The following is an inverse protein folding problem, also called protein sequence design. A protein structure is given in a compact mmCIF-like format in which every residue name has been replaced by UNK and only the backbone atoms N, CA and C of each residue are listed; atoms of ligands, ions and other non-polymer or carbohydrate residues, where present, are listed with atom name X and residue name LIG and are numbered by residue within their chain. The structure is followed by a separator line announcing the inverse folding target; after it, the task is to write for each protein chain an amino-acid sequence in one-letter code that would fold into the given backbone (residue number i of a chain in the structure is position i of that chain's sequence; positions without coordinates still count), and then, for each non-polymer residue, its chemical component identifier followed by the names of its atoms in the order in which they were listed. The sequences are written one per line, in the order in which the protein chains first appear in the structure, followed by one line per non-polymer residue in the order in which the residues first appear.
data_IF_973443706396
#
_entry.id   IF_973443706396
#
_cell.length_a   1.000
_cell.length_b   1.000
_cell.length_c   1.000
_cell.angle_alpha   90.00
_cell.angle_beta   90.00
_cell.angle_gamma   90.00
#
_symmetry.space_group_name_H-M   'P 1'
#
loop_
_entity.id
_entity.type
_entity.pdbx_description
1 polymer ?
#
# COMPACT_ATOMS: atom_id res chain seq x y z
N UNK A 1 -19.96 20.87 4.34
CA UNK A 1 -21.84 20.45 3.12
C UNK A 1 -22.65 20.13 4.88
N UNK A 2 -24.07 20.94 3.54
CA UNK A 2 -25.16 21.34 4.23
C UNK A 2 -25.49 19.46 4.42
N UNK A 3 -25.92 18.67 5.09
CA UNK A 3 -26.69 17.64 5.28
C UNK A 3 -28.02 17.56 4.53
N UNK A 4 -28.42 16.27 3.62
CA UNK A 4 -29.50 16.41 2.90
C UNK A 4 -30.09 16.06 3.54
N UNK A 5 -31.57 15.92 3.71
CA UNK A 5 -32.80 15.50 4.20
C UNK A 5 -33.27 14.48 3.57
N UNK A 6 -33.60 13.59 4.02
CA UNK A 6 -34.53 12.84 3.44
C UNK A 6 -36.37 13.09 3.88
N UNK A 7 -37.50 12.23 2.77
CA UNK A 7 -38.58 12.47 3.39
C UNK A 7 -39.26 13.24 4.66
N UNK A 8 -38.48 12.28 5.95
CA UNK A 8 -38.89 12.33 6.75
C UNK A 8 -38.37 13.29 7.67
N UNK A 9 -37.09 13.85 6.97
CA UNK A 9 -36.28 14.81 7.96
C UNK A 9 -35.50 14.63 8.67
N UNK A 10 -35.04 13.75 8.32
CA UNK A 10 -33.49 12.49 8.64
C UNK A 10 -32.76 13.12 7.96
N UNK A 11 -31.11 13.72 8.65
CA UNK A 11 -29.87 13.80 7.49
C UNK A 11 -29.47 12.46 6.82
N UNK A 12 -29.31 12.64 5.72
CA UNK A 12 -28.57 11.50 4.65
C UNK A 12 -27.78 11.86 3.90
N UNK A 13 -26.95 10.62 3.65
CA UNK A 13 -25.47 11.03 3.13
C UNK A 13 -25.73 11.53 1.71
N UNK A 14 -24.70 12.25 1.22
CA UNK A 14 -24.94 12.21 -1.14
C UNK A 14 -25.07 11.41 -1.31
N UNK A 15 -26.39 11.45 -2.49
CA UNK A 15 -26.88 10.23 -3.49
C UNK A 15 -25.67 10.21 -4.40
N UNK A 16 -25.80 9.02 -4.48
CA UNK A 16 -24.56 8.59 -5.60
C UNK A 16 -25.47 8.16 -7.00
N UNK A 17 -26.10 8.24 -7.48
CA UNK A 17 -27.53 7.88 -8.84
C UNK A 17 -26.71 7.09 -9.91
N UNK A 18 -25.36 7.93 -10.30
CA UNK A 18 -24.27 6.77 -11.33
C UNK A 18 -23.49 5.63 -10.71
N UNK A 19 -23.72 5.40 -9.34
CA UNK A 19 -22.98 4.66 -8.67
C UNK A 19 -23.13 3.50 -9.50
N UNK A 20 -22.09 2.65 -9.66
CA UNK A 20 -21.80 0.87 -10.01
C UNK A 20 -20.76 0.67 -9.83
N UNK A 21 -20.80 -0.85 -9.28
CA UNK A 21 -19.58 -1.55 -8.45
C UNK A 21 -18.31 -1.64 -9.64
N UNK A 22 -17.34 -1.21 -8.86
CA UNK A 22 -15.37 -1.19 -9.50
C UNK A 22 -15.05 -2.30 -9.86
N UNK A 23 -14.55 -2.49 -11.25
CA UNK A 23 -13.68 -3.94 -10.91
C UNK A 23 -13.33 -3.84 -10.38
N UNK A 24 -12.34 -5.31 -10.32
CA UNK A 24 -11.35 -5.94 -9.21
C UNK A 24 -10.00 -5.62 -9.90
N UNK A 25 -8.57 -5.48 -9.06
CA UNK A 25 -7.74 -5.00 -9.82
C UNK A 25 -7.47 -6.10 -10.75
N UNK A 26 -6.71 -6.06 -11.80
CA UNK A 26 -5.95 -6.80 -13.21
C UNK A 26 -4.69 -7.62 -12.09
N UNK A 27 -4.76 -8.84 -12.76
CA UNK A 27 -3.23 -9.31 -12.56
C UNK A 27 -2.02 -8.87 -13.38
N UNK A 28 -1.67 -7.90 -13.50
CA UNK A 28 -1.17 -6.61 -14.54
C UNK A 28 0.13 -5.99 -13.77
N UNK A 29 1.14 -6.02 -14.28
CA UNK A 29 2.35 -5.21 -13.82
C UNK A 29 1.78 -3.60 -13.37
N UNK A 30 3.14 -3.23 -13.07
CA UNK A 30 2.99 -1.34 -12.86
C UNK A 30 4.33 -0.93 -13.09
N UNK A 31 4.12 0.18 -13.82
CA UNK A 31 5.58 0.49 -14.30
C UNK A 31 5.68 1.75 -13.84
N UNK A 32 6.94 1.95 -13.08
CA UNK A 32 7.35 3.28 -12.41
C UNK A 32 8.85 3.45 -13.43
N UNK A 33 9.19 4.47 -12.83
CA UNK A 33 10.84 4.68 -12.70
C UNK A 33 11.78 3.92 -12.08
N UNK A 34 11.61 4.08 -11.09
CA UNK A 34 12.60 3.69 -9.65
C UNK A 34 12.22 2.17 -9.29
N UNK A 35 10.99 1.91 -10.04
CA UNK A 35 10.55 0.40 -9.71
C UNK A 35 9.80 -0.33 -10.29
N UNK A 36 8.95 -1.28 -10.50
CA UNK A 36 8.43 -2.45 -11.33
C UNK A 36 7.69 -3.21 -10.34
N UNK A 37 6.01 -3.01 -9.94
CA UNK A 37 5.30 -3.77 -8.99
C UNK A 37 4.45 -5.19 -10.51
N UNK A 38 4.97 -6.19 -10.20
CA UNK A 38 4.49 -7.50 -11.25
C UNK A 38 3.73 -8.26 -9.96
N UNK A 39 2.58 -8.74 -10.74
CA UNK A 39 2.20 -10.17 -10.58
C UNK A 39 3.04 -11.42 -9.37
N UNK A 40 2.57 -11.49 -8.12
CA UNK A 40 3.78 -12.57 -7.47
C UNK A 40 3.63 -13.74 -8.68
N UNK A 41 4.78 -14.42 -8.75
CA UNK A 41 5.50 -14.95 -9.60
C UNK A 41 6.46 -16.34 -7.94
N UNK A 42 5.88 -17.26 -7.44
CA UNK A 42 6.45 -17.68 -6.44
C UNK A 42 8.24 -18.36 -7.23
N UNK A 43 8.03 -19.53 -8.35
CA UNK A 43 8.86 -19.63 -8.65
C UNK A 43 10.12 -19.11 -9.90
N UNK A 44 9.69 -17.64 -9.88
CA UNK A 44 10.88 -16.57 -10.37
C UNK A 44 10.75 -15.78 -9.04
N UNK A 45 10.09 -15.48 -7.95
CA UNK A 45 10.78 -14.53 -7.10
C UNK A 45 11.05 -14.96 -6.21
N UNK A 46 10.93 -16.06 -5.15
CA UNK A 46 10.65 -16.65 -4.08
C UNK A 46 12.39 -16.56 -3.40
N UNK A 47 12.85 -16.93 -4.31
CA UNK A 47 14.20 -17.00 -3.63
C UNK A 47 15.37 -15.82 -3.49
N UNK A 48 15.18 -14.78 -4.69
CA UNK A 48 15.57 -13.31 -4.38
C UNK A 48 14.92 -12.75 -3.82
N UNK A 49 13.52 -13.00 -3.21
CA UNK A 49 12.64 -12.37 -2.12
C UNK A 49 13.24 -12.96 -0.73
N UNK A 50 13.69 -14.14 -0.30
CA UNK A 50 14.28 -14.81 0.73
C UNK A 50 15.64 -14.06 1.02
N UNK A 51 16.27 -14.40 -0.10
CA UNK A 51 17.69 -13.36 -0.23
C UNK A 51 17.39 -11.96 0.46
N UNK A 52 16.78 -11.95 -0.48
CA UNK A 52 16.45 -9.82 0.42
C UNK A 52 16.04 -9.78 1.67
N UNK A 53 15.37 -10.72 1.85
CA UNK A 53 14.97 -10.72 3.76
C UNK A 53 15.72 -10.89 4.36
N UNK A 54 16.73 -12.08 4.12
CA UNK A 54 17.88 -12.72 5.18
C UNK A 54 19.02 -12.02 5.08
N UNK A 55 19.28 -10.73 3.88
CA UNK A 55 19.75 -9.65 4.34
C UNK A 55 19.92 -8.71 4.93
N UNK A 56 18.43 -8.93 5.70
CA UNK A 56 18.23 -7.55 6.92
C UNK A 56 19.15 -7.76 8.45
N UNK A 57 19.62 -6.98 9.44
CA UNK A 57 20.89 -7.34 10.19
C UNK A 57 19.87 -8.79 11.49
N UNK A 58 18.44 -8.18 11.55
CA UNK A 58 17.61 -9.27 11.98
C UNK A 58 16.06 -9.26 11.56
N UNK A 59 15.20 -9.75 12.25
CA UNK A 59 13.87 -10.23 12.29
C UNK A 59 12.68 -9.39 12.45
N UNK A 60 13.28 -8.23 12.77
CA UNK A 60 12.10 -7.08 13.33
C UNK A 60 11.64 -6.79 12.50
N UNK A 61 11.90 -6.72 11.24
CA UNK A 61 10.86 -6.69 9.46
C UNK A 61 9.14 -7.28 10.10
N UNK A 62 9.22 -8.43 10.57
CA UNK A 62 8.59 -9.75 10.63
C UNK A 62 7.70 -9.53 11.79
N UNK A 63 7.76 -8.49 13.39
CA UNK A 63 7.22 -8.89 14.24
C UNK A 63 5.85 -8.21 14.05
N UNK A 64 5.28 -7.05 13.10
CA UNK A 64 3.95 -6.69 12.62
C UNK A 64 3.28 -7.84 11.41
N UNK A 65 3.77 -8.42 11.01
CA UNK A 65 3.75 -9.24 10.16
C UNK A 65 2.34 -10.58 10.64
N UNK A 66 1.60 -11.03 9.64
CA UNK A 66 1.10 -11.90 10.56
C UNK A 66 1.56 -13.69 10.45
N UNK A 67 2.63 -13.50 9.60
CA UNK A 67 3.62 -14.77 9.57
C UNK A 67 5.19 -14.21 10.41
N UNK A 68 6.20 -15.49 10.98
CA UNK A 68 7.05 -15.20 11.43
C UNK A 68 8.26 -15.71 10.06
N UNK A 69 9.38 -15.05 9.69
CA UNK A 69 10.16 -14.88 8.71
C UNK A 69 10.37 -17.00 8.36
N UNK A 70 10.24 -17.22 7.09
CA UNK A 70 10.21 -18.63 7.11
C UNK A 70 11.67 -19.40 7.29
N UNK A 71 12.08 -20.21 7.91
CA UNK A 71 13.32 -20.77 8.05
C UNK A 71 14.23 -21.47 7.10
N UNK A 72 13.75 -21.78 5.61
CA UNK A 72 14.43 -21.66 4.58
C UNK A 72 13.44 -21.05 3.42
N UNK A 73 14.55 -20.87 2.28
CA UNK A 73 13.93 -20.72 1.11
C UNK A 73 12.70 -21.47 0.43
N UNK A 74 12.85 -22.68 0.48
CA UNK A 74 11.82 -23.58 0.47
C UNK A 74 10.45 -23.34 0.84
N UNK A 75 10.32 -23.51 2.14
CA UNK A 75 9.49 -22.99 3.21
C UNK A 75 8.68 -21.60 2.72
N UNK A 76 9.44 -20.78 2.22
CA UNK A 76 9.29 -19.51 1.68
C UNK A 76 8.39 -19.62 0.23
N UNK A 77 9.28 -20.36 -0.43
CA UNK A 77 8.84 -20.58 -1.55
C UNK A 77 7.12 -21.20 -1.83
N UNK A 78 7.09 -22.35 -1.11
CA UNK A 78 5.90 -22.76 -0.77
C UNK A 78 4.63 -21.97 0.00
N UNK A 79 5.25 -21.22 0.75
CA UNK A 79 4.22 -19.91 1.12
C UNK A 79 4.07 -18.75 0.13
N UNK A 80 4.86 -18.83 -0.31
CA UNK A 80 4.54 -17.51 -1.97
C UNK A 80 3.61 -18.42 -2.80
N UNK A 81 4.32 -19.69 -3.43
CA UNK A 81 2.45 -20.33 -3.97
C UNK A 81 1.79 -20.27 -3.99
N UNK A 82 1.30 -20.05 -2.07
CA UNK A 82 -0.33 -20.19 -1.90
C UNK A 82 -0.93 -18.54 -2.25
N UNK A 83 0.01 -17.62 -1.51
CA UNK A 83 0.03 -16.26 -1.96
C UNK A 83 -0.34 -15.72 -3.29
N UNK A 84 -0.06 -16.46 -4.27
CA UNK A 84 0.04 -16.41 -5.82
C UNK A 84 -1.23 -17.12 -6.56
N UNK A 85 -1.73 -17.65 -5.82
CA UNK A 85 -3.14 -18.42 -6.25
C UNK A 85 -4.39 -17.22 -5.36
N UNK A 86 -4.13 -16.76 -4.51
CA UNK A 86 -5.00 -15.85 -4.16
C UNK A 86 -5.47 -14.96 -5.06
N UNK A 87 -6.44 -14.44 -5.04
CA UNK A 87 -7.59 -13.05 -5.61
C UNK A 87 -7.35 -11.69 -4.78
N UNK A 88 -7.49 -12.57 -3.34
CA UNK A 88 -7.80 -11.11 -2.19
C UNK A 88 -7.11 -11.91 -0.85
N UNK A 89 -5.89 -11.59 -1.26
CA UNK A 89 -5.45 -10.63 -1.46
C UNK A 89 -4.30 -10.89 -2.58
N UNK A 90 -4.27 -9.90 -3.43
CA UNK A 90 -3.68 -9.79 -4.14
C UNK A 90 -2.35 -9.57 -4.53
N UNK A 91 -1.47 -10.19 -4.83
CA UNK A 91 0.13 -9.76 -4.16
C UNK A 91 1.11 -9.09 -5.77
N UNK A 92 1.65 -8.52 -5.32
CA UNK A 92 2.99 -8.43 -6.24
C UNK A 92 4.15 -7.97 -5.84
N UNK A 93 5.11 -8.50 -6.38
CA UNK A 93 6.28 -8.45 -6.40
C UNK A 93 7.20 -6.91 -6.83
N UNK A 94 7.80 -5.88 -5.69
CA UNK A 94 8.46 -5.07 -6.45
C UNK A 94 9.64 -5.37 -6.77
N UNK A 95 9.95 -5.24 -8.35
CA UNK A 95 11.17 -5.28 -8.66
C UNK A 95 12.10 -3.66 -8.87
N UNK A 96 13.48 -3.97 -9.01
CA UNK A 96 14.78 -2.81 -9.50
C UNK A 96 13.92 -3.07 -10.83
N UNK A 97 13.68 -2.06 -11.67
CA UNK A 97 13.52 -2.11 -13.27
C UNK A 97 15.24 -2.02 -13.76
N UNK A 98 16.05 -1.87 -13.67
CA UNK A 98 17.44 -1.98 -14.03
C UNK A 98 18.05 -3.13 -13.69
N UNK A 99 18.39 -3.60 -12.52
CA UNK A 99 18.54 -5.52 -12.37
C UNK A 99 17.12 -6.25 -11.99
N UNK A 100 16.34 -6.50 -12.48
CA UNK A 100 15.28 -7.05 -12.09
C UNK A 100 15.38 -7.92 -10.84
N UNK A 101 16.12 -7.03 -9.12
CA UNK A 101 16.03 -7.66 -8.21
C UNK A 101 14.88 -7.42 -7.52
N UNK A 102 14.20 -8.87 -6.70
CA UNK A 102 13.16 -8.29 -5.83
C UNK A 102 13.90 -7.73 -4.77
N UNK A 103 12.94 -6.76 -4.62
CA UNK A 103 13.12 -5.62 -3.59
C UNK A 103 11.74 -5.71 -2.25
N UNK A 104 10.83 -6.27 -2.52
CA UNK A 104 9.84 -6.44 -1.29
C UNK A 104 8.49 -6.90 -2.36
N UNK A 105 7.52 -6.87 -1.36
CA UNK A 105 5.83 -7.62 -1.61
C UNK A 105 4.73 -6.50 -1.31
N UNK A 106 4.02 -6.43 -1.81
CA UNK A 106 2.81 -5.35 -1.78
C UNK A 106 1.61 -6.46 -2.01
N UNK A 107 0.57 -5.90 -1.67
CA UNK A 107 -0.54 -6.48 -2.35
C UNK A 107 -1.93 -5.53 -2.07
N UNK A 108 -2.69 -5.49 -2.77
CA UNK A 108 -4.31 -4.93 -2.80
C UNK A 108 -5.30 -5.97 -2.02
N UNK A 109 -6.04 -6.04 -1.00
CA UNK A 109 -6.71 -6.80 -0.15
C UNK A 109 -7.86 -6.18 0.22
N UNK A 110 -9.03 -6.94 1.37
CA UNK A 110 -10.42 -6.43 1.37
C UNK A 110 -11.17 -5.61 -0.19
N UNK A 111 -10.75 -6.45 -1.48
CA UNK A 111 -11.60 -5.55 -2.33
C UNK A 111 -13.05 -5.65 -2.40
N UNK A 112 -13.71 -4.66 -2.52
CA UNK A 112 -14.79 -4.63 -2.38
C UNK A 112 -15.11 -3.81 -3.48
N UNK A 113 -15.88 -4.18 -4.48
CA UNK A 113 -16.24 -3.84 -5.31
C UNK A 113 -17.82 -2.82 -5.19
N UNK A 114 -18.47 -3.45 -4.53
CA UNK A 114 -19.75 -2.89 -4.95
C UNK A 114 -19.44 -1.49 -4.05
N UNK A 115 -18.84 -1.09 -3.07
CA UNK A 115 -19.00 -0.23 -2.06
C UNK A 115 -17.63 0.88 -2.60
N UNK A 116 -16.53 0.36 -3.52
CA UNK A 116 -15.63 1.09 -4.56
C UNK A 116 -14.42 1.30 -2.92
N UNK A 117 -14.49 0.20 -2.17
CA UNK A 117 -13.21 0.01 -1.03
C UNK A 117 -12.36 -0.88 -1.46
N UNK A 118 -10.88 -0.51 -1.54
CA UNK A 118 -9.67 -1.27 -1.26
C UNK A 118 -8.75 -1.00 -0.59
N UNK A 119 -7.88 -2.08 0.01
CA UNK A 119 -6.74 -1.53 0.61
C UNK A 119 -5.49 -1.96 0.47
N UNK A 120 -4.23 -1.68 1.02
CA UNK A 120 -3.04 -2.02 1.00
C UNK A 120 -2.66 -2.36 1.76
N UNK A 121 -2.10 -3.50 1.66
CA UNK A 121 -1.22 -3.93 2.77
C UNK A 121 -0.54 -5.39 2.30
N UNK A 122 0.19 -6.09 3.38
CA UNK A 122 1.16 -7.64 3.48
C UNK A 122 2.11 -6.46 2.90
N UNK A 123 2.64 -5.06 3.28
CA UNK A 123 3.70 -4.75 3.23
C UNK A 123 5.18 -5.11 3.74
N UNK A 124 5.67 -5.83 2.97
CA UNK A 124 7.45 -5.84 3.28
C UNK A 124 8.29 -5.90 2.65
N UNK A 125 9.10 -4.83 2.84
CA UNK A 125 9.94 -4.11 2.26
C UNK A 125 11.16 -4.62 2.62
N UNK A 126 12.29 -4.90 1.74
CA UNK A 126 13.43 -5.10 2.29
C UNK A 126 14.71 -4.24 2.37
N UNK A 127 15.87 -4.51 2.73
CA UNK A 127 16.01 -3.23 3.09
C UNK A 127 16.92 -1.84 2.13
N UNK A 128 17.17 -2.73 0.98
CA UNK A 128 17.32 -2.03 -0.38
C UNK A 128 16.13 -0.96 -0.52
N UNK A 129 14.85 -1.13 -0.10
CA UNK A 129 13.91 -0.68 -0.30
C UNK A 129 13.11 0.12 0.44
N UNK A 130 13.58 -0.28 1.61
CA UNK A 130 13.12 1.13 2.88
C UNK A 130 14.22 2.16 2.69
N UNK A 131 12.62 3.34 3.05
CA UNK A 131 13.50 4.56 2.55
C UNK A 131 14.12 5.26 1.15
N UNK A 132 13.63 4.43 0.57
CA UNK A 132 13.91 4.43 -1.13
C UNK A 132 13.05 5.24 -1.77
N UNK A 133 13.63 6.06 -2.97
CA UNK A 133 12.09 6.38 -3.79
C UNK A 133 11.37 5.45 -4.18
N UNK A 134 11.80 4.13 -4.91
CA UNK A 134 11.34 3.22 -4.97
C UNK A 134 10.09 3.04 -4.20
N UNK A 135 9.72 2.77 -2.71
CA UNK A 135 8.97 2.83 -2.13
C UNK A 135 7.67 3.64 -2.01
N UNK A 136 8.16 5.11 -1.99
CA UNK A 136 6.93 5.88 -2.40
C UNK A 136 5.97 5.14 -3.47
N UNK A 137 7.45 5.55 -4.59
CA UNK A 137 6.65 5.11 -5.97
C UNK A 137 5.88 3.95 -6.42
N UNK A 138 6.13 2.92 -5.59
CA UNK A 138 5.31 1.68 -5.48
C UNK A 138 3.63 1.90 -5.30
N UNK A 139 3.87 2.84 -3.95
CA UNK A 139 2.41 3.24 -3.14
C UNK A 139 2.06 3.97 -4.22
N UNK A 140 2.23 5.05 -4.81
CA UNK A 140 1.70 5.85 -5.78
C UNK A 140 1.31 5.17 -7.04
N UNK A 141 1.97 4.39 -7.69
CA UNK A 141 1.32 3.28 -8.81
C UNK A 141 0.31 2.37 -8.40
N UNK A 142 0.29 2.08 -7.45
CA UNK A 142 -0.76 0.95 -6.36
C UNK A 142 -2.19 2.37 -6.31
N UNK A 143 -2.18 3.49 -5.73
CA UNK A 143 -3.24 3.87 -5.68
C UNK A 143 -3.56 4.43 -6.96
N UNK A 144 -2.53 4.91 -7.83
CA UNK A 144 -3.16 5.65 -8.81
C UNK A 144 -4.14 4.65 -9.82
N UNK A 145 -4.08 3.12 -9.29
CA UNK A 145 -4.17 2.12 -10.46
C UNK A 145 -5.98 2.07 -9.99
N UNK A 146 -6.04 1.86 -8.50
CA UNK A 146 -7.29 1.54 -7.75
C UNK A 146 -8.26 3.20 -8.13
N UNK A 147 -7.47 4.73 -7.88
CA UNK A 147 -7.86 5.90 -8.50
C UNK A 147 -8.32 6.03 -9.50
N UNK A 148 -7.42 6.13 -10.44
CA UNK A 148 -7.53 6.83 -11.69
C UNK A 148 -7.81 6.05 -12.82
N UNK A 149 -7.38 4.00 -12.62
CA UNK A 149 -7.69 3.15 -13.29
C UNK A 149 -8.79 2.45 -13.31
N UNK A 150 -9.37 2.27 -12.15
CA UNK A 150 -10.53 1.56 -11.45
C UNK A 150 -11.33 2.12 -10.97
N UNK A 151 -11.47 3.64 -10.70
CA UNK A 151 -12.49 4.11 -9.99
C UNK A 151 -12.99 4.14 -8.93
N UNK A 152 -12.09 3.71 -7.79
CA UNK A 152 -12.36 3.23 -6.67
C UNK A 152 -12.32 4.71 -5.14
N UNK A 153 -13.26 4.86 -4.91
CA UNK A 153 -13.48 5.87 -3.78
C UNK A 153 -13.13 6.05 -2.65
N UNK A 154 -12.50 4.92 -2.08
CA UNK A 154 -11.34 4.85 -1.05
C UNK A 154 -10.53 3.96 -1.08
N UNK A 155 -9.35 4.34 -0.44
CA UNK A 155 -8.12 3.23 -0.22
C UNK A 155 -7.87 3.31 0.73
N UNK A 156 -7.42 2.61 1.94
CA UNK A 156 -7.38 2.29 2.91
C UNK A 156 -5.82 1.40 3.55
N UNK A 157 -5.69 2.08 4.50
CA UNK A 157 -4.12 1.82 4.99
C UNK A 157 -4.37 0.92 6.59
N UNK A 158 -3.85 0.06 6.76
CA UNK A 158 -4.25 -0.50 8.35
C UNK A 158 -2.72 -1.21 8.85
N UNK A 159 -2.75 -0.86 9.99
CA UNK A 159 -1.68 -1.42 10.58
C UNK A 159 -1.89 -1.72 12.63
N UNK A 160 -0.89 -2.86 12.83
CA UNK A 160 -1.20 -2.51 14.46
C UNK A 160 -0.64 -1.25 14.59
N UNK A 161 -1.43 -0.79 16.19
CA UNK A 161 -1.23 0.24 16.88
C UNK A 161 -0.65 0.77 17.06
N UNK A 162 0.41 0.20 17.44
CA UNK A 162 1.94 0.07 18.12
C UNK A 162 3.20 0.15 16.97
N UNK A 163 2.66 -0.46 15.67
CA UNK A 163 3.75 -0.10 14.52
C UNK A 163 4.40 1.40 14.24
N UNK A 164 4.36 2.07 14.97
CA UNK A 164 4.83 3.31 14.78
C UNK A 164 5.50 3.32 13.32
N UNK A 165 6.09 2.90 12.78
CA UNK A 165 6.76 3.12 11.36
C UNK A 165 5.74 3.42 10.51
N UNK A 166 4.91 1.70 10.65
CA UNK A 166 3.49 2.28 9.67
C UNK A 166 2.53 3.09 9.55
N UNK A 167 2.43 3.78 10.73
CA UNK A 167 1.56 4.76 11.06
C UNK A 167 2.24 5.74 10.66
N UNK A 168 3.62 6.10 10.61
CA UNK A 168 4.44 7.16 10.18
C UNK A 168 4.28 7.30 8.72
N UNK A 169 4.60 6.25 7.65
CA UNK A 169 4.26 6.00 6.55
C UNK A 169 3.13 6.25 6.10
N UNK A 170 2.11 5.60 6.49
CA UNK A 170 0.38 6.19 6.25
C UNK A 170 0.37 7.63 6.08
N UNK A 171 0.72 8.25 6.98
CA UNK A 171 0.81 9.85 7.60
C UNK A 171 1.74 10.77 6.21
N UNK A 172 2.83 10.35 5.90
CA UNK A 172 3.71 10.96 5.02
C UNK A 172 3.22 10.42 3.76
N UNK A 173 2.52 9.32 3.75
CA UNK A 173 1.90 9.04 1.97
C UNK A 173 0.78 9.74 1.79
N UNK A 174 -0.19 10.32 2.84
CA UNK A 174 -0.86 11.35 2.66
C UNK A 174 -2.50 10.70 3.29
N UNK A 175 -2.39 9.57 3.96
CA UNK A 175 -3.36 9.15 4.49
C UNK A 175 -3.84 9.90 5.61
N UNK A 176 -5.46 9.69 5.98
CA UNK A 176 -5.78 10.18 6.81
C UNK A 176 -6.24 9.30 8.07
N UNK A 177 -5.75 9.56 9.69
CA UNK A 177 -6.52 8.65 10.42
C UNK A 177 -7.27 9.12 10.77
N UNK A 178 -8.22 7.54 10.76
CA UNK A 178 -9.77 7.33 11.25
C UNK A 178 -9.91 7.06 12.53
N UNK A 179 -9.15 6.29 13.35
CA UNK A 179 -9.26 5.60 14.70
C UNK A 179 -8.67 4.26 14.53
N UNK A 180 -8.70 3.84 15.70
CA UNK A 180 -8.10 2.91 16.48
C UNK A 180 -9.66 1.20 16.78
N UNK A 181 -9.23 0.75 15.95
CA UNK A 181 -10.23 -0.72 16.59
C UNK A 181 -9.33 -0.95 17.64
N UNK A 182 -10.43 -1.41 18.47
CA UNK A 182 -9.50 -1.96 20.02
C UNK A 182 -9.23 -3.41 19.94
N UNK A 183 -8.68 -4.88 20.65
CA UNK A 183 -8.85 -6.28 20.20
C UNK A 183 -9.72 -6.36 19.07
N UNK A 184 -9.14 -6.10 18.24
CA UNK A 184 -9.61 -5.94 16.47
C UNK A 184 -9.36 -7.52 15.91
N UNK A 185 -7.90 -7.75 16.46
CA UNK A 185 -7.42 -9.57 16.13
C UNK A 185 -6.81 -9.63 17.18
N UNK A 186 -5.90 -11.49 16.86
CA UNK A 186 -5.24 -12.21 17.93
C UNK A 186 -4.24 -12.55 16.41
N UNK A 187 -2.62 -12.07 16.54
CA UNK A 187 -1.69 -12.24 15.63
C UNK A 187 -0.77 -12.72 16.70
N UNK A 188 -0.09 -13.92 16.27
CA UNK A 188 1.06 -14.33 16.78
C UNK A 188 0.73 -14.66 18.49
N UNK A 189 -1.01 -15.17 19.01
CA UNK A 189 -1.14 -15.34 20.13
C UNK A 189 -1.33 -13.77 21.22
N UNK A 190 -0.75 -13.05 20.09
CA UNK A 190 -1.30 -11.64 21.28
C UNK A 190 -2.35 -10.73 20.77
N UNK A 191 -3.00 -10.11 21.40
CA UNK A 191 -3.82 -8.82 21.07
C UNK A 191 -3.29 -7.84 20.17
N UNK A 192 -4.30 -7.73 19.00
CA UNK A 192 -3.50 -6.22 18.21
C UNK A 192 -4.97 -5.59 18.17
N UNK A 193 -4.78 -4.29 18.66
CA UNK A 193 -5.35 -2.89 18.26
C UNK A 193 -5.20 -2.58 16.92
N UNK A 194 -5.75 -2.20 16.08
CA UNK A 194 -5.63 -2.31 14.51
C UNK A 194 -5.88 -0.97 14.61
N UNK A 195 -5.16 0.66 13.70
CA UNK A 195 -5.23 2.06 13.89
C UNK A 195 -5.29 1.17 12.23
N UNK A 196 -6.36 2.58 11.82
CA UNK A 196 -7.10 2.75 10.88
C UNK A 196 -6.58 3.63 10.02
N UNK A 197 -6.47 4.41 8.37
CA UNK A 197 -6.68 5.39 7.80
C UNK A 197 -6.77 5.27 6.39
N UNK A 198 -7.16 6.23 5.79
CA UNK A 198 -8.06 6.04 4.14
C UNK A 198 -7.34 7.33 4.00
N UNK A 199 -7.66 7.42 2.61
CA UNK A 199 -7.73 8.81 1.31
C UNK A 199 -9.07 7.90 0.46
N UNK A 200 -9.34 8.94 0.46
CA UNK A 200 -10.85 9.08 -0.19
C UNK A 200 -10.57 10.01 -1.77
N UNK A 201 -11.43 9.30 -2.50
CA UNK A 201 -11.28 10.06 -4.08
C UNK A 201 -11.35 11.29 -4.53
N UNK A 202 -12.00 12.31 -3.37
CA UNK A 202 -12.18 13.77 -3.16
C UNK A 202 -10.51 14.14 -2.49
N UNK A 203 -9.86 13.54 -1.89
CA UNK A 203 -8.46 13.67 -1.56
C UNK A 203 -6.94 13.64 -2.55
N UNK A 204 -7.62 12.48 -3.03
CA UNK A 204 -6.68 11.90 -4.38
C UNK A 204 -6.11 13.03 -4.91
N UNK A 205 -6.70 13.56 -5.84
CA UNK A 205 -6.21 14.85 -6.87
C UNK A 205 -4.88 15.58 -6.47
N UNK A 206 -5.42 15.85 -4.67
CA UNK A 206 -4.12 16.44 -4.11
C UNK A 206 -2.97 15.82 -3.54
N UNK A 207 -3.47 14.45 -3.42
CA UNK A 207 -2.07 13.36 -2.77
C UNK A 207 -1.66 13.23 -3.94
N UNK A 208 -1.93 12.73 -5.29
CA UNK A 208 -1.50 12.71 -6.54
C UNK A 208 -0.57 13.63 -6.67
N UNK A 209 -0.94 15.03 -7.11
CA UNK A 209 -0.28 15.92 -7.35
C UNK A 209 0.95 16.23 -6.83
N UNK A 210 1.13 15.93 -4.74
CA UNK A 210 2.01 15.41 -4.23
C UNK A 210 3.01 14.64 -4.40
N UNK A 211 2.33 13.33 -4.89
CA UNK A 211 3.69 12.37 -5.90
C UNK A 211 4.32 12.99 -6.88
N UNK A 212 3.60 13.39 -7.71
CA UNK A 212 4.45 14.17 -8.91
C UNK A 212 5.41 14.95 -8.85
N UNK A 213 5.15 15.70 -8.06
CA UNK A 213 6.13 16.55 -7.84
C UNK A 213 6.80 16.25 -7.13
N UNK A 214 6.74 15.22 -6.15
CA UNK A 214 7.76 14.48 -5.09
C UNK A 214 8.72 13.50 -5.67
N UNK A 215 8.35 12.76 -6.70
CA UNK A 215 9.07 12.21 -7.92
C UNK A 215 9.35 12.45 -8.62
N UNK A 216 9.63 13.55 -9.33
CA UNK A 216 10.10 14.60 -10.68
C UNK A 216 11.85 14.52 -9.92
N UNK A 217 12.38 14.07 -10.99
CA UNK A 217 14.15 14.26 -10.70
C UNK A 217 14.62 15.36 -10.29
N UNK A 218 14.15 16.56 -10.53
CA UNK A 218 14.25 17.51 -10.12
C UNK A 218 14.34 18.44 -8.22
N UNK A 219 13.30 17.46 -7.95
CA UNK A 219 13.18 17.25 -6.56
C UNK A 219 14.35 16.40 -5.91
N UNK A 220 15.47 16.14 -6.61
CA UNK A 220 16.54 15.18 -6.02
C UNK A 220 17.82 16.09 -6.21
N UNK A 221 18.56 16.48 -5.23
CA UNK A 221 20.14 16.78 -5.60
C UNK A 221 21.09 15.38 -6.53
N UNK A 222 22.06 16.10 -6.57
CA UNK A 222 23.45 14.85 -7.43
C UNK A 222 23.50 13.66 -6.28
N UNK A 223 22.98 13.66 -5.15
CA UNK A 223 23.31 12.82 -3.93
C UNK A 223 21.85 11.86 -3.74
N UNK A 224 21.20 11.99 -4.51
CA UNK A 224 19.94 11.62 -4.13
C UNK A 224 18.71 11.92 -3.32
N UNK A 225 19.29 12.91 -2.59
CA UNK A 225 18.63 13.16 -1.40
C UNK A 225 17.45 14.51 -2.10
N UNK A 226 16.18 14.31 -1.01
CA UNK A 226 14.85 15.04 -1.72
C UNK A 226 15.25 16.94 -1.45
N UNK A 227 14.81 17.22 -1.94
CA UNK A 227 14.88 18.60 -1.59
C UNK A 227 13.73 19.46 -0.59
N UNK A 228 12.63 18.70 -0.95
CA UNK A 228 11.18 19.09 -0.49
C UNK A 228 11.07 17.88 -0.46
N UNK A 229 10.22 17.59 1.30
CA UNK A 229 9.11 16.64 1.50
C UNK A 229 8.08 16.37 1.08
N UNK A 230 7.55 15.46 0.44
CA UNK A 230 6.30 14.90 -0.25
C UNK A 230 5.13 15.88 0.73
N UNK A 231 4.74 15.41 2.15
CA UNK A 231 3.82 16.18 2.89
C UNK A 231 4.16 18.21 2.50
N UNK A 232 5.24 18.47 1.98
CA UNK A 232 5.29 20.18 1.85
C UNK A 232 4.80 19.97 0.61
N UNK A 233 5.26 19.41 -0.21
CA UNK A 233 4.64 19.79 -1.61
C UNK A 233 3.18 18.99 -2.31
N UNK A 234 2.69 17.92 -1.06
CA UNK A 234 1.61 17.89 -1.30
C UNK A 234 0.39 18.91 -0.74
N UNK A 235 0.90 19.62 0.14
CA UNK A 235 -0.10 20.88 0.74
C UNK A 235 0.11 21.76 0.34
N UNK A 236 1.42 22.15 -0.92
CA UNK A 236 1.40 23.01 -1.98
C UNK A 236 0.44 23.03 -3.02
N UNK A 237 0.04 21.55 -3.38
CA UNK A 237 -0.67 21.17 -4.18
C UNK A 237 -2.04 21.36 -4.09
N UNK A 238 -2.58 21.98 -2.82
CA UNK A 238 -4.12 22.51 -2.67
C UNK A 238 -4.33 23.48 -2.40
#
# INVERSE_FOLDING_TARGET
MSARLNGFGQPVGPALPDWSPRPRPPRAPLEGRSCRLVPLDAAAHADALYATYSAAPDTRGWTYLGDEMPESAEAYRARLATQQASEDPLFHTILDPASGDALGIASYLRIDPANGVIEVGHLHFGPRLQRAPAATEAMALMMARAFDELGYRRYEWKCDSLNAPSRAAALRLGFTFEGIFRNAVVVKGRSRDTAWFSITDTEWPRVRAGFAAWLDPSNFDGSGRQRRGLADLRAAAG
#
